data_IF_330089606081
#
_entry.id   IF_330089606081
#
_cell.length_a   1.000
_cell.length_b   1.000
_cell.length_c   1.000
_cell.angle_alpha   90.00
_cell.angle_beta   90.00
_cell.angle_gamma   90.00
#
_symmetry.space_group_name_H-M   'P 1'
#
loop_
_entity.id
_entity.type
_entity.pdbx_description
1 polymer ?
#
# COMPACT_ATOMS: atom_id res chain seq x y z
N UNK A 1 27.68 27.95 -0.17
CA UNK A 1 28.53 26.76 -1.19
C UNK A 1 26.64 25.88 -0.40
N UNK A 2 26.07 25.84 -1.80
CA UNK A 2 24.87 25.69 -2.20
C UNK A 2 25.12 24.04 -2.67
N UNK A 3 24.59 23.31 -2.36
CA UNK A 3 24.20 22.00 -2.40
C UNK A 3 23.58 21.55 -3.39
N UNK A 4 23.69 21.13 -4.70
CA UNK A 4 22.82 20.67 -5.61
C UNK A 4 22.45 19.20 -5.28
N UNK A 5 21.34 18.81 -4.72
CA UNK A 5 20.86 17.49 -4.77
C UNK A 5 19.93 17.54 -5.90
N UNK A 6 20.68 16.53 -6.91
CA UNK A 6 20.39 15.69 -8.05
C UNK A 6 19.53 14.46 -7.03
N UNK A 7 18.12 14.43 -7.53
CA UNK A 7 17.15 13.11 -7.10
C UNK A 7 17.64 12.39 -8.76
N UNK A 8 17.91 10.89 -8.42
CA UNK A 8 18.32 9.85 -9.13
C UNK A 8 17.36 9.22 -9.23
N UNK A 9 16.25 9.20 -10.25
CA UNK A 9 15.28 8.19 -10.60
C UNK A 9 15.21 6.67 -10.71
N UNK A 10 15.14 6.01 -10.01
CA UNK A 10 15.50 4.32 -10.16
C UNK A 10 14.64 4.10 -11.43
N UNK A 11 14.55 3.73 -12.34
CA UNK A 11 14.23 3.07 -13.80
C UNK A 11 13.81 1.53 -13.54
N UNK A 12 12.63 1.30 -13.41
CA UNK A 12 12.39 -0.76 -13.01
C UNK A 12 12.43 -0.91 -14.64
N UNK A 13 13.18 -1.85 -15.27
CA UNK A 13 12.86 -2.41 -16.63
C UNK A 13 12.35 -3.23 -15.88
N UNK A 14 11.37 -3.65 -17.04
CA UNK A 14 10.48 -4.83 -16.83
C UNK A 14 11.42 -5.46 -18.37
N UNK A 15 11.80 -6.82 -18.04
CA UNK A 15 12.50 -8.08 -18.94
C UNK A 15 11.19 -8.01 -20.17
N UNK A 16 10.89 -7.62 -20.81
CA UNK A 16 9.94 -8.30 -21.82
C UNK A 16 10.81 -9.71 -22.19
N UNK A 17 10.46 -11.04 -21.54
CA UNK A 17 10.16 -12.54 -21.87
C UNK A 17 9.78 -12.40 -23.20
N UNK A 18 11.16 -12.95 -24.23
CA UNK A 18 10.86 -12.98 -25.64
C UNK A 18 9.99 -14.70 -25.30
N UNK A 19 9.46 -14.73 -26.25
CA UNK A 19 8.42 -15.91 -26.68
C UNK A 19 9.25 -16.97 -27.82
N UNK A 20 9.14 -17.83 -27.92
CA UNK A 20 9.30 -18.58 -29.27
C UNK A 20 7.64 -19.47 -29.26
N UNK A 21 7.10 -19.22 -30.27
CA UNK A 21 6.33 -20.34 -31.32
C UNK A 21 5.73 -21.47 -30.89
N UNK A 22 3.85 -21.83 -30.68
CA UNK A 22 3.40 -22.70 -30.80
C UNK A 22 1.78 -22.13 -31.01
N UNK A 23 1.16 -21.99 -31.56
CA UNK A 23 -0.07 -21.39 -32.09
C UNK A 23 -1.20 -22.87 -31.73
N UNK A 24 -1.90 -22.46 -31.18
CA UNK A 24 -3.76 -22.71 -31.46
C UNK A 24 -4.48 -21.88 -31.12
N UNK A 25 -5.45 -20.77 -32.37
CA UNK A 25 -6.60 -20.57 -32.43
C UNK A 25 -7.96 -21.22 -31.60
N UNK A 26 -8.37 -20.12 -30.38
CA UNK A 26 -9.30 -20.95 -29.41
C UNK A 26 -9.84 -18.97 -29.12
N UNK A 27 -10.70 -19.31 -29.24
CA UNK A 27 -12.01 -17.77 -28.91
C UNK A 27 -12.30 -17.77 -27.61
N UNK A 28 -11.45 -17.46 -26.48
CA UNK A 28 -11.75 -17.63 -25.34
C UNK A 28 -10.88 -15.78 -25.23
N UNK A 29 -11.60 -15.10 -25.03
CA UNK A 29 -12.27 -13.91 -24.83
C UNK A 29 -12.11 -13.89 -23.17
N UNK A 30 -10.83 -14.59 -22.55
CA UNK A 30 -10.51 -13.90 -21.56
C UNK A 30 -10.23 -12.05 -21.28
N UNK A 31 -10.99 -11.36 -21.52
CA UNK A 31 -10.73 -9.95 -21.47
C UNK A 31 -9.68 -9.72 -19.89
N UNK A 32 -8.50 -10.27 -20.33
CA UNK A 32 -7.42 -10.10 -19.24
C UNK A 32 -7.95 -8.02 -18.90
N UNK A 33 -8.59 -7.63 -17.89
CA UNK A 33 -9.04 -6.36 -17.78
C UNK A 33 -7.50 -5.85 -17.29
N UNK A 34 -7.19 -4.96 -18.07
CA UNK A 34 -6.33 -3.95 -17.92
C UNK A 34 -6.68 -3.09 -17.18
N UNK A 35 -6.05 -3.27 -16.04
CA UNK A 35 -5.97 -2.69 -14.39
C UNK A 35 -4.92 -0.84 -14.95
N UNK A 36 -6.17 -0.31 -15.14
CA UNK A 36 -5.81 0.96 -15.27
C UNK A 36 -4.79 1.45 -14.03
N UNK A 37 -3.53 1.54 -14.16
CA UNK A 37 -2.95 2.04 -13.46
C UNK A 37 -2.94 3.28 -13.15
N UNK A 38 -3.47 4.46 -13.46
CA UNK A 38 -3.87 5.92 -13.11
C UNK A 38 -4.95 5.39 -12.27
N UNK A 39 -6.08 4.92 -12.78
CA UNK A 39 -7.22 4.24 -11.30
C UNK A 39 -7.12 3.99 -10.32
N UNK A 40 -6.02 2.74 -10.42
CA UNK A 40 -5.68 2.76 -8.77
C UNK A 40 -4.28 4.00 -8.07
N UNK A 41 -3.66 4.09 -8.81
CA UNK A 41 -3.11 5.24 -8.15
C UNK A 41 -3.52 6.56 -7.28
N UNK A 42 -5.63 6.67 -8.10
CA UNK A 42 -6.31 7.50 -7.59
C UNK A 42 -6.60 6.90 -6.16
N UNK A 43 -7.22 5.56 -6.34
CA UNK A 43 -7.58 4.74 -5.20
C UNK A 43 -7.20 4.95 -4.26
N UNK A 44 -5.43 4.21 -4.07
CA UNK A 44 -4.35 4.08 -3.14
C UNK A 44 -4.26 5.70 -2.61
N UNK A 45 -4.50 6.16 -3.41
CA UNK A 45 -3.85 7.65 -2.85
C UNK A 45 -5.17 8.27 -1.75
N UNK A 46 -6.68 8.12 -2.47
CA UNK A 46 -8.08 8.62 -0.93
C UNK A 46 -7.48 7.14 -0.20
N UNK A 47 -7.49 6.05 -0.39
CA UNK A 47 -7.72 4.80 0.65
C UNK A 47 -6.31 5.74 2.02
N UNK A 48 -5.17 5.89 1.87
CA UNK A 48 -4.32 6.47 2.25
C UNK A 48 -4.39 7.77 2.69
N UNK A 49 -4.82 8.59 2.36
CA UNK A 49 -5.65 10.06 2.86
C UNK A 49 -6.43 9.65 3.97
N UNK A 50 -7.51 8.57 3.80
CA UNK A 50 -8.66 8.52 4.71
C UNK A 50 -8.03 7.70 6.01
N UNK A 51 -7.05 6.85 5.41
CA UNK A 51 -6.69 6.39 7.01
C UNK A 51 -5.54 6.60 7.43
N UNK A 52 -4.76 7.29 6.81
CA UNK A 52 -4.23 8.70 8.00
C UNK A 52 -5.02 9.55 8.49
N UNK A 53 -5.97 10.08 8.33
CA UNK A 53 -7.08 10.85 8.37
C UNK A 53 -7.79 9.93 9.97
N UNK A 54 -8.25 8.78 9.97
CA UNK A 54 -8.39 7.93 10.40
C UNK A 54 -7.65 7.76 11.83
N UNK A 55 -6.16 7.15 11.68
CA UNK A 55 -4.71 7.44 12.38
C UNK A 55 -4.74 8.69 13.50
N UNK A 56 -4.87 9.66 12.75
CA UNK A 56 -4.68 10.96 13.46
C UNK A 56 -5.69 11.70 14.53
N UNK A 57 -7.52 11.01 14.00
CA UNK A 57 -8.10 10.69 15.06
C UNK A 57 -8.59 10.50 15.83
N UNK A 58 -7.71 9.17 15.89
CA UNK A 58 -7.39 7.85 16.69
C UNK A 58 -9.18 7.38 16.55
N UNK A 59 -9.33 7.08 15.56
CA UNK A 59 -11.00 6.37 14.69
C UNK A 59 -10.65 5.06 15.03
N UNK A 60 -10.74 3.86 15.92
CA UNK A 60 -10.40 3.10 16.40
C UNK A 60 -11.39 2.05 15.41
N UNK A 61 -12.40 1.89 15.09
CA UNK A 61 -13.52 1.76 14.19
C UNK A 61 -13.09 1.77 12.54
N UNK A 62 -12.86 2.99 12.16
CA UNK A 62 -12.26 2.98 11.21
C UNK A 62 -10.68 2.77 10.48
N UNK A 63 -10.23 2.78 11.57
CA UNK A 63 -8.86 1.58 11.36
C UNK A 63 -8.84 0.39 11.38
N UNK A 64 -10.06 0.13 11.96
CA UNK A 64 -10.26 -1.35 11.81
C UNK A 64 -11.02 -1.80 10.66
N UNK A 65 -11.71 -1.34 10.29
CA UNK A 65 -12.13 -1.23 9.51
C UNK A 65 -11.47 -1.40 7.78
N UNK A 66 -10.22 -0.62 8.11
CA UNK A 66 -9.22 -0.77 6.70
C UNK A 66 -8.44 -1.74 6.85
N UNK A 67 -7.93 -2.01 7.74
CA UNK A 67 -6.57 -3.16 8.48
C UNK A 67 -7.19 -4.44 8.60
N UNK A 68 -8.66 -4.72 8.66
CA UNK A 68 -9.25 -6.23 8.81
C UNK A 68 -8.73 -6.95 8.14
N UNK A 69 -8.10 -8.14 8.30
CA UNK A 69 -7.44 -9.40 7.50
C UNK A 69 -6.84 -10.27 7.82
N UNK A 70 -6.92 -11.34 7.84
CA UNK A 70 -6.93 -12.38 8.15
C UNK A 70 -5.09 -12.77 8.22
N UNK A 71 -4.49 -12.12 7.24
CA UNK A 71 -3.10 -11.88 6.98
C UNK A 71 -2.49 -10.26 6.60
N UNK A 72 -2.84 -9.91 8.09
CA UNK A 72 -2.56 -8.40 8.46
C UNK A 72 -1.02 -8.82 9.06
N UNK A 73 0.14 -7.72 8.63
CA UNK A 73 1.31 -7.92 9.19
C UNK A 73 1.84 -6.81 9.10
N UNK A 74 2.33 -6.41 10.23
CA UNK A 74 3.00 -4.84 10.15
C UNK A 74 4.70 -4.97 10.38
N UNK A 75 5.09 -4.78 9.68
CA UNK A 75 6.83 -5.35 9.49
C UNK A 75 7.28 -3.74 9.34
N UNK A 76 8.39 -3.71 10.30
CA UNK A 76 9.24 -2.29 11.13
C UNK A 76 10.84 -2.96 11.22
N UNK A 77 11.72 -2.63 10.33
CA UNK A 77 13.45 -2.83 10.42
C UNK A 77 13.38 -4.35 9.81
N UNK A 78 12.35 -4.90 9.04
CA UNK A 78 12.86 -6.55 8.51
C UNK A 78 11.88 -7.04 9.32
N UNK A 79 11.77 -7.02 10.58
CA UNK A 79 11.09 -7.66 12.01
C UNK A 79 9.48 -7.37 11.95
N UNK A 80 8.70 -8.49 12.05
CA UNK A 80 7.27 -8.31 12.17
C UNK A 80 6.92 -7.82 13.75
N UNK A 81 6.48 -6.55 13.82
CA UNK A 81 6.24 -5.64 15.01
C UNK A 81 4.81 -5.94 15.19
N UNK A 82 4.01 -5.68 14.73
CA UNK A 82 2.36 -6.38 14.83
C UNK A 82 1.70 -7.41 14.28
N UNK A 83 1.05 -8.39 14.50
CA UNK A 83 0.38 -9.39 14.01
C UNK A 83 -0.90 -9.19 13.75
N UNK A 84 -1.65 -8.61 14.56
CA UNK A 84 -2.94 -8.39 14.74
C UNK A 84 -3.29 -7.09 14.42
N UNK A 85 -4.37 -6.63 13.69
CA UNK A 85 -4.77 -4.98 13.49
C UNK A 85 -5.30 -4.19 15.26
N UNK A 86 -5.56 -5.58 16.81
CA UNK A 86 -5.59 -4.87 17.51
C UNK A 86 -4.25 -4.55 18.14
N UNK A 87 -3.35 -4.97 17.93
CA UNK A 87 -1.81 -4.55 18.55
C UNK A 87 -1.71 -3.20 17.82
N UNK A 88 -1.87 -2.73 17.07
CA UNK A 88 -1.56 -1.45 16.40
C UNK A 88 -2.67 -0.46 17.52
N UNK A 89 -4.00 -0.45 17.19
CA UNK A 89 -4.96 0.05 17.93
C UNK A 89 -4.65 0.38 19.70
N UNK A 90 -4.06 -0.91 20.17
CA UNK A 90 -3.20 -0.61 21.58
C UNK A 90 -2.58 0.05 21.18
N UNK A 91 -1.18 0.04 20.72
CA UNK A 91 -0.34 0.52 20.29
C UNK A 91 -0.57 2.59 20.52
N UNK A 92 -1.89 2.90 19.31
CA UNK A 92 -2.43 4.13 18.57
C UNK A 92 -3.19 4.44 20.61
N UNK A 93 -3.62 3.63 21.39
CA UNK A 93 -3.83 4.48 22.29
C UNK A 93 -2.87 4.81 23.54
N UNK A 94 -1.57 3.99 23.70
CA UNK A 94 -0.22 4.91 24.40
C UNK A 94 0.09 6.16 24.31
N UNK A 95 -0.21 6.85 22.87
CA UNK A 95 0.08 8.67 22.49
C UNK A 95 -1.07 9.30 23.59
N UNK A 96 -0.31 10.24 23.56
CA UNK A 96 -1.27 11.39 24.81
C UNK A 96 -2.45 12.08 23.62
N UNK A 97 -3.61 12.19 24.47
CA UNK A 97 -4.65 13.02 23.33
C UNK A 97 -3.96 14.14 23.25
N UNK A 98 -4.46 14.75 21.65
CA UNK A 98 -3.62 15.81 21.08
C UNK A 98 -2.33 15.50 20.12
N UNK A 99 -1.79 14.68 20.79
CA UNK A 99 -0.22 15.19 20.27
C UNK A 99 -0.74 14.30 18.52
N UNK A 100 -0.37 14.75 17.79
CA UNK A 100 0.11 14.50 16.07
C UNK A 100 1.23 13.37 15.87
N UNK A 101 0.46 12.84 15.65
CA UNK A 101 0.90 11.18 14.66
C UNK A 101 1.19 11.89 13.36
N UNK A 102 2.93 11.87 13.70
CA UNK A 102 2.97 12.08 11.66
C UNK A 102 4.73 11.37 11.14
#
# INVERSE_FOLDING_TARGET
MTMNRTWTWLTVAVAAGCSPSGGQEGPEGASQATVDSAQVVTEVQGFLAEYLTAIEARDEEAVRNRLLSERYRWVEDGEVRYRHVEDVLESLAQFPAGMPIR
#
